data_IF_606964860774
#
_entry.id   IF_606964860774
#
_cell.length_a   1.000
_cell.length_b   1.000
_cell.length_c   1.000
_cell.angle_alpha   90.00
_cell.angle_beta   90.00
_cell.angle_gamma   90.00
#
_symmetry.space_group_name_H-M   'P 1'
#
loop_
_entity.id
_entity.type
_entity.pdbx_description
1 polymer ?
#
# COMPACT_ATOMS: atom_id res chain seq x y z
N UNK A 1 18.35 -5.63 -3.70
CA UNK A 1 17.58 -5.60 -2.70
C UNK A 1 16.56 -6.68 -2.04
N UNK A 2 16.96 -7.65 -0.78
CA UNK A 2 15.88 -8.40 -0.50
C UNK A 2 14.19 -8.39 -0.91
N UNK A 3 13.57 -8.76 -1.64
CA UNK A 3 11.86 -8.51 -1.87
C UNK A 3 11.40 -8.10 -0.92
N UNK A 4 10.90 -7.41 -0.52
CA UNK A 4 9.91 -6.78 0.34
C UNK A 4 8.87 -7.82 0.71
N UNK A 5 8.16 -8.19 1.77
CA UNK A 5 7.00 -9.02 2.30
C UNK A 5 5.85 -8.10 3.36
N UNK A 6 4.87 -8.13 3.03
CA UNK A 6 3.62 -7.11 4.23
C UNK A 6 3.60 -7.82 5.57
N UNK A 7 4.03 -7.52 6.25
CA UNK A 7 3.49 -8.12 8.17
C UNK A 7 2.10 -8.37 8.09
N UNK A 8 1.20 -9.21 6.73
CA UNK A 8 0.19 -8.84 7.87
C UNK A 8 -0.48 -9.48 8.61
N UNK A 9 0.18 -10.57 9.28
CA UNK A 9 -0.13 -10.97 10.59
C UNK A 9 0.56 -9.96 11.86
N UNK A 10 1.40 -9.58 11.67
CA UNK A 10 1.51 -8.70 13.28
C UNK A 10 0.16 -7.44 12.18
N UNK A 11 0.00 -7.02 11.67
CA UNK A 11 -1.23 -5.54 11.49
C UNK A 11 -2.68 -6.36 11.75
N UNK A 12 -2.62 -7.54 11.43
CA UNK A 12 -4.16 -8.19 11.94
C UNK A 12 -4.14 -8.26 12.86
N UNK A 13 -2.72 -8.77 14.17
CA UNK A 13 -2.66 -8.88 15.57
C UNK A 13 -3.18 -7.38 16.00
N UNK A 14 -1.92 -6.35 15.57
CA UNK A 14 -2.47 -5.34 16.28
C UNK A 14 -4.01 -4.72 16.02
N UNK A 15 -4.57 -5.10 14.17
CA UNK A 15 -5.79 -4.55 14.36
C UNK A 15 -7.16 -5.02 15.18
N UNK A 16 -7.26 -6.28 15.32
CA UNK A 16 -7.87 -7.36 15.89
C UNK A 16 -7.97 -7.29 17.01
N UNK A 17 -6.75 -8.01 17.60
CA UNK A 17 -6.66 -8.41 19.27
C UNK A 17 -6.05 -7.23 19.99
N UNK A 18 -5.28 -6.22 19.61
CA UNK A 18 -4.94 -4.88 20.25
C UNK A 18 -5.89 -4.52 20.36
N UNK A 19 -6.58 -4.01 19.45
CA UNK A 19 -7.60 -2.55 19.30
C UNK A 19 -8.76 -2.37 18.77
N UNK A 20 -9.49 -4.00 18.83
CA UNK A 20 -10.42 -4.15 18.73
C UNK A 20 -11.22 -3.34 17.71
N UNK A 21 -10.66 -3.57 16.10
CA UNK A 21 -11.04 -1.91 15.41
C UNK A 21 -12.30 -2.39 14.92
N UNK A 22 -13.16 -3.77 14.92
CA UNK A 22 -14.54 -3.75 14.25
C UNK A 22 -15.41 -3.13 15.78
N UNK A 23 -15.15 -3.65 16.63
CA UNK A 23 -16.26 -2.63 17.76
C UNK A 23 -15.66 -1.11 17.27
N UNK A 24 -14.79 -0.65 17.65
CA UNK A 24 -14.46 0.83 17.25
C UNK A 24 -15.22 1.38 16.24
N UNK A 25 -15.39 0.77 14.57
CA UNK A 25 -15.67 1.27 13.48
C UNK A 25 -17.45 1.16 13.43
N UNK A 26 -17.89 0.29 14.39
CA UNK A 26 -19.54 0.27 14.85
C UNK A 26 -19.68 1.35 15.02
N UNK A 27 -18.74 2.60 16.06
CA UNK A 27 -19.26 3.80 16.96
C UNK A 27 -19.13 4.59 16.15
N UNK A 28 -18.87 4.53 14.64
CA UNK A 28 -18.58 5.46 13.58
C UNK A 28 -19.89 5.89 12.80
N UNK A 29 -20.72 6.34 12.26
CA UNK A 29 -21.66 6.63 11.55
C UNK A 29 -21.90 6.47 9.83
N UNK A 30 -20.29 6.05 10.22
CA UNK A 30 -19.47 5.59 8.60
C UNK A 30 -19.04 4.69 8.36
N UNK A 31 -19.03 3.60 9.48
CA UNK A 31 -18.11 2.60 9.47
C UNK A 31 -18.75 1.02 9.65
N UNK A 32 -20.34 1.06 8.76
CA UNK A 32 -20.81 0.11 8.30
C UNK A 32 -20.11 -0.67 7.33
N UNK A 33 -19.37 -0.26 6.37
CA UNK A 33 -18.48 -1.25 5.38
C UNK A 33 -17.04 -2.09 6.06
N UNK A 34 -17.06 -1.39 7.32
CA UNK A 34 -15.50 -1.84 7.42
C UNK A 34 -15.73 -3.02 8.25
N UNK A 35 -16.29 -4.48 7.76
CA UNK A 35 -16.88 -6.12 8.18
C UNK A 35 -15.26 -6.36 7.50
N UNK A 36 -14.84 -7.71 8.52
CA UNK A 36 -13.50 -8.27 8.86
C UNK A 36 -13.13 -8.95 7.44
N UNK A 37 -14.10 -9.28 6.40
CA UNK A 37 -13.60 -10.02 5.03
C UNK A 37 -12.89 -8.72 3.67
N UNK A 38 -14.00 -7.44 3.83
CA UNK A 38 -13.87 -6.66 3.26
C UNK A 38 -12.62 -5.82 3.90
N UNK A 39 -11.86 -5.58 4.84
CA UNK A 39 -10.61 -4.98 5.41
C UNK A 39 -9.81 -5.83 5.14
N UNK A 40 -10.12 -7.42 5.57
CA UNK A 40 -9.29 -8.06 5.24
C UNK A 40 -8.82 -8.38 3.38
N UNK A 41 -9.59 -8.36 2.82
CA UNK A 41 -9.52 -8.26 1.12
C UNK A 41 -8.40 -7.10 0.74
N UNK A 42 -8.70 -5.74 1.43
CA UNK A 42 -8.00 -4.33 1.35
C UNK A 42 -6.71 -4.59 1.46
N UNK A 43 -6.44 -5.37 2.66
CA UNK A 43 -4.98 -5.87 3.40
C UNK A 43 -4.25 -6.73 2.25
N UNK A 44 -5.08 -7.74 1.45
CA UNK A 44 -4.20 -8.42 1.11
C UNK A 44 -3.88 -7.74 -0.22
N UNK A 45 -4.83 -7.10 -1.03
CA UNK A 45 -4.47 -6.22 -2.52
C UNK A 45 -3.98 -5.22 -2.51
N UNK A 46 -3.89 -4.87 -0.70
CA UNK A 46 -2.34 -3.62 -0.39
C UNK A 46 -1.20 -4.21 -0.25
N UNK A 47 -1.13 -5.43 -0.33
CA UNK A 47 0.19 -6.34 -0.05
C UNK A 47 0.74 -6.98 -1.15
N UNK A 48 -0.09 -7.45 -1.84
CA UNK A 48 0.02 -7.95 -3.27
C UNK A 48 0.77 -6.61 -3.87
N UNK A 49 0.01 -5.68 -4.10
CA UNK A 49 0.09 -3.88 -4.91
C UNK A 49 1.58 -3.62 -4.48
N UNK A 50 2.13 -3.51 -2.91
CA UNK A 50 3.52 -3.58 -2.38
C UNK A 50 4.68 -4.38 -2.70
N UNK A 51 4.08 -5.52 -2.79
CA UNK A 51 4.89 -6.57 -2.93
C UNK A 51 5.84 -6.90 -4.65
N UNK A 52 4.62 -6.89 -5.33
CA UNK A 52 4.58 -7.23 -6.32
C UNK A 52 4.72 -5.74 -7.86
N UNK A 53 4.66 -4.86 -7.21
CA UNK A 53 4.14 -3.67 -7.47
C UNK A 53 5.89 -2.09 -7.23
N UNK A 54 5.46 -2.42 -6.22
CA UNK A 54 6.14 -0.71 -5.56
C UNK A 54 7.75 -1.87 -5.20
N UNK A 55 7.71 -2.77 -4.69
CA UNK A 55 9.14 -3.16 -4.27
C UNK A 55 10.23 -3.62 -5.09
N UNK A 56 10.13 -3.76 -6.21
CA UNK A 56 11.20 -4.31 -7.83
C UNK A 56 11.39 -2.97 -8.40
N UNK A 57 10.46 -1.96 -8.08
CA UNK A 57 11.16 -0.68 -8.16
C UNK A 57 12.12 0.09 -7.26
N UNK A 58 12.25 -0.39 -6.04
CA UNK A 58 12.62 0.02 -5.20
C UNK A 58 14.20 0.72 -5.94
N UNK A 59 14.76 -1.01 -6.07
CA UNK A 59 16.33 -0.73 -6.53
C UNK A 59 16.71 0.28 -7.49
N UNK A 60 15.99 -0.12 -8.72
CA UNK A 60 16.17 0.94 -9.82
C UNK A 60 15.65 2.35 -9.96
N UNK A 61 15.04 2.78 -8.91
CA UNK A 61 14.35 4.19 -8.50
C UNK A 61 15.37 4.76 -7.47
N UNK A 62 16.31 3.80 -6.61
CA UNK A 62 17.38 4.44 -6.24
C UNK A 62 18.67 4.83 -7.00
N UNK A 63 19.00 3.68 -7.81
CA UNK A 63 20.10 3.85 -9.04
C UNK A 63 19.33 4.85 -10.13
N UNK A 64 18.40 5.36 -10.55
CA UNK A 64 18.39 6.36 -11.87
C UNK A 64 17.94 7.92 -10.84
N UNK A 65 17.54 8.07 -9.75
CA UNK A 65 16.85 9.13 -9.00
C UNK A 65 16.18 10.02 -10.09
N UNK A 66 15.53 10.94 -9.71
CA UNK A 66 14.93 12.19 -10.19
C UNK A 66 16.00 13.09 -11.47
N UNK A 67 15.30 13.35 -12.16
CA UNK A 67 15.58 14.19 -13.40
C UNK A 67 14.97 15.32 -13.40
N UNK A 68 15.98 16.51 -13.33
CA UNK A 68 15.04 17.75 -13.40
C UNK A 68 15.59 18.41 -15.18
N UNK A 69 14.86 19.28 -16.09
CA UNK A 69 15.48 19.43 -17.33
C UNK A 69 13.86 20.76 -17.54
N UNK A 70 14.63 21.75 -17.52
CA UNK A 70 13.83 23.11 -18.13
C UNK A 70 12.29 23.20 -17.81
N UNK A 71 12.61 23.28 -15.92
CA UNK A 71 11.40 23.22 -15.21
C UNK A 71 10.71 21.94 -14.90
N UNK A 72 10.56 20.93 -15.67
CA UNK A 72 10.12 19.61 -15.36
C UNK A 72 11.18 18.89 -14.49
N UNK A 73 10.36 18.39 -13.34
CA UNK A 73 10.76 16.92 -12.77
C UNK A 73 10.16 15.46 -13.44
N UNK A 74 11.22 14.42 -13.34
CA UNK A 74 10.53 13.34 -14.52
C UNK A 74 10.99 12.80 -13.07
N UNK A 75 10.25 11.39 -12.90
CA UNK A 75 10.94 10.29 -11.68
C UNK A 75 10.72 8.98 -12.70
N UNK A 76 11.83 8.96 -11.73
CA UNK A 76 12.86 7.26 -11.94
C UNK A 76 11.23 6.27 -13.04
N UNK A 77 11.81 5.17 -13.75
CA UNK A 77 11.19 4.82 -15.00
C UNK A 77 10.36 3.61 -13.86
N UNK A 78 8.71 3.55 -13.92
CA UNK A 78 7.74 2.35 -13.24
C UNK A 78 6.90 3.22 -12.67
N UNK A 79 7.72 4.55 -11.77
CA UNK A 79 6.89 5.00 -10.86
C UNK A 79 5.45 5.42 -11.49
N UNK A 80 5.71 6.27 -12.79
CA UNK A 80 4.43 6.69 -13.21
C UNK A 80 3.16 5.69 -13.50
N UNK A 81 3.76 4.33 -13.93
CA UNK A 81 2.98 3.49 -14.26
C UNK A 81 2.30 2.70 -12.97
N UNK A 82 3.43 2.72 -11.84
CA UNK A 82 2.86 2.50 -10.34
C UNK A 82 1.49 3.34 -9.56
N UNK A 83 1.92 4.51 -10.10
CA UNK A 83 0.98 5.72 -9.73
C UNK A 83 -0.18 5.26 -10.20
N UNK A 84 -0.05 4.99 -11.72
CA UNK A 84 -1.63 4.86 -12.30
C UNK A 84 -2.45 4.13 -11.93
N UNK A 85 -1.26 2.82 -11.80
CA UNK A 85 -2.10 1.63 -11.12
C UNK A 85 -3.12 2.00 -9.77
N UNK A 86 -2.11 2.57 -8.89
CA UNK A 86 -2.65 2.69 -7.70
C UNK A 86 -3.86 3.92 -7.66
N UNK A 87 -3.97 4.25 -8.55
CA UNK A 87 -5.04 5.44 -8.60
C UNK A 87 -6.15 4.84 -8.91
N UNK A 88 -6.04 3.72 -9.82
CA UNK A 88 -6.92 3.10 -10.22
C UNK A 88 -8.25 2.33 -9.60
N UNK A 89 -7.46 2.01 -8.40
CA UNK A 89 -7.96 0.99 -7.04
C UNK A 89 -7.99 -0.41 -7.32
#
# INVERSE_FOLDING_TARGET
>A
MPAYKAPLRDIRFLMNEVFDYASHYKTLSNGENADADTVDMILEGAADYCENVLSPLNQSGDEEGCHFDNGEVKTPKGFKEAYDQFVQG
#
